data_IF_509422899453
#
_entry.id   IF_509422899453
#
_cell.length_a   1.000
_cell.length_b   1.000
_cell.length_c   1.000
_cell.angle_alpha   90.00
_cell.angle_beta   90.00
_cell.angle_gamma   90.00
#
_symmetry.space_group_name_H-M   'P 1'
#
loop_
_entity.id
_entity.type
_entity.pdbx_description
1 polymer ?
#
# COMPACT_ATOMS: atom_id res chain seq x y z
N UNK A 1 7.48 -23.82 -20.42
CA UNK A 1 7.77 -22.34 -19.01
C UNK A 1 7.89 -23.33 -17.52
N UNK A 2 8.03 -22.88 -16.74
CA UNK A 2 8.31 -23.19 -15.69
C UNK A 2 7.44 -23.26 -14.98
N UNK A 3 6.35 -24.46 -14.14
CA UNK A 3 5.06 -24.54 -13.20
C UNK A 3 5.22 -23.44 -12.44
N UNK A 4 3.85 -22.28 -12.32
CA UNK A 4 3.52 -21.07 -11.69
C UNK A 4 3.68 -21.43 -10.47
N UNK A 5 4.19 -22.54 -9.65
CA UNK A 5 4.61 -23.28 -8.13
C UNK A 5 5.96 -23.13 -7.99
N UNK A 6 6.63 -23.36 -8.98
CA UNK A 6 8.11 -23.02 -9.04
C UNK A 6 8.56 -22.07 -9.16
N UNK A 7 7.95 -20.85 -10.10
CA UNK A 7 8.18 -19.52 -9.70
C UNK A 7 8.04 -19.20 -8.64
N UNK A 8 6.72 -19.45 -8.11
CA UNK A 8 6.58 -18.64 -6.63
C UNK A 8 7.20 -18.86 -5.84
N UNK A 9 7.64 -19.82 -5.59
CA UNK A 9 8.68 -21.00 -4.87
C UNK A 9 9.85 -20.10 -4.49
N UNK A 10 10.43 -20.19 -6.06
CA UNK A 10 11.42 -19.42 -5.94
C UNK A 10 11.68 -18.16 -5.95
N UNK A 11 10.62 -17.30 -6.16
CA UNK A 11 10.06 -15.81 -4.78
C UNK A 11 10.32 -15.90 -3.83
N UNK A 12 9.36 -16.78 -3.39
CA UNK A 12 9.66 -16.67 -1.46
C UNK A 12 10.65 -16.98 -1.33
N UNK A 13 11.73 -17.97 -2.13
CA UNK A 13 13.21 -18.05 -1.31
C UNK A 13 13.89 -16.79 -1.81
N UNK A 14 13.76 -16.31 -2.45
CA UNK A 14 14.44 -15.13 -2.65
C UNK A 14 14.38 -14.33 -1.63
N UNK A 15 12.77 -13.51 -1.09
CA UNK A 15 12.35 -13.06 -0.20
C UNK A 15 12.78 -13.71 0.98
N UNK A 16 13.19 -15.00 1.42
CA UNK A 16 13.47 -15.14 2.59
C UNK A 16 15.52 -15.11 2.72
N UNK A 17 16.28 -14.85 1.20
CA UNK A 17 17.69 -15.00 1.00
C UNK A 17 18.17 -12.72 1.28
N UNK A 18 16.90 -12.31 0.86
CA UNK A 18 16.97 -10.63 1.34
C UNK A 18 16.89 -10.19 2.52
N UNK A 19 16.42 -11.27 3.68
CA UNK A 19 16.01 -10.77 5.18
C UNK A 19 17.22 -11.46 5.53
N UNK A 20 17.84 -12.62 5.20
CA UNK A 20 18.50 -13.05 5.79
C UNK A 20 20.16 -13.57 5.31
N UNK A 21 20.36 -12.81 4.38
CA UNK A 21 21.77 -13.27 3.57
C UNK A 21 22.84 -12.14 3.66
N UNK A 22 22.28 -11.01 3.98
CA UNK A 22 22.92 -9.55 4.39
C UNK A 22 24.35 -9.24 3.00
N UNK A 23 25.16 -9.11 2.99
CA UNK A 23 25.66 -8.36 2.16
C UNK A 23 25.93 -9.41 0.62
N UNK A 24 25.95 -10.51 0.68
CA UNK A 24 25.98 -11.05 -0.03
C UNK A 24 25.50 -11.37 -1.54
N UNK A 25 24.00 -10.49 -0.71
CA UNK A 25 23.50 -10.40 -2.57
C UNK A 25 23.85 -8.95 -2.93
N UNK A 26 24.06 -8.18 -1.92
CA UNK A 26 24.40 -6.76 -2.72
C UNK A 26 25.30 -6.65 -4.22
N UNK A 27 25.98 -7.46 -4.55
CA UNK A 27 27.42 -8.09 -5.32
C UNK A 27 25.91 -8.33 -6.75
N UNK A 28 24.95 -8.54 -6.70
CA UNK A 28 24.43 -9.24 -7.64
C UNK A 28 22.53 -8.58 -7.44
N UNK A 29 22.44 -7.02 -6.72
CA UNK A 29 21.37 -6.97 -6.07
C UNK A 29 20.24 -6.27 -7.53
N UNK A 30 20.87 -6.37 -8.54
CA UNK A 30 20.86 -5.22 -9.89
C UNK A 30 20.02 -6.96 -10.43
N UNK A 31 20.75 -7.80 -10.63
CA UNK A 31 20.13 -9.02 -11.45
C UNK A 31 19.10 -9.87 -10.57
N UNK A 32 19.08 -9.34 -9.13
CA UNK A 32 17.92 -9.82 -8.37
C UNK A 32 16.70 -9.23 -8.42
N UNK A 33 16.87 -7.52 -8.55
CA UNK A 33 15.78 -6.48 -8.82
C UNK A 33 15.38 -7.35 -10.07
N UNK A 34 16.05 -6.98 -11.06
CA UNK A 34 15.30 -7.13 -12.46
C UNK A 34 14.80 -8.46 -12.64
N UNK A 35 15.11 -9.51 -11.50
CA UNK A 35 14.30 -11.02 -12.04
C UNK A 35 13.05 -10.72 -11.41
N UNK A 36 12.79 -10.16 -10.44
CA UNK A 36 11.50 -10.24 -9.27
C UNK A 36 10.84 -9.05 -10.20
N UNK A 37 11.25 -7.95 -11.42
CA UNK A 37 10.71 -7.23 -11.78
C UNK A 37 10.02 -7.94 -12.87
N UNK A 38 10.64 -9.01 -13.76
CA UNK A 38 11.02 -10.02 -15.08
C UNK A 38 8.53 -10.52 -14.88
N UNK A 39 8.22 -10.53 -13.72
CA UNK A 39 7.30 -11.25 -13.73
C UNK A 39 6.22 -10.57 -12.49
N UNK A 40 6.45 -8.94 -12.49
CA UNK A 40 5.31 -8.42 -12.19
C UNK A 40 3.98 -8.16 -13.15
N UNK A 41 3.91 -8.37 -14.52
CA UNK A 41 2.57 -8.35 -15.21
C UNK A 41 2.34 -10.17 -15.48
N UNK A 42 2.99 -11.02 -14.97
CA UNK A 42 2.33 -12.51 -14.54
C UNK A 42 0.81 -12.40 -14.84
N UNK A 43 0.15 -13.39 -15.38
CA UNK A 43 -1.21 -13.85 -15.63
C UNK A 43 -1.74 -14.39 -14.25
N UNK A 44 -0.64 -15.51 -13.35
CA UNK A 44 -1.12 -15.65 -11.87
C UNK A 44 -1.00 -14.81 -11.04
N UNK A 45 -2.20 -14.82 -10.45
CA UNK A 45 -2.39 -13.79 -8.88
C UNK A 45 -1.14 -13.97 -8.33
N UNK A 46 -0.92 -15.32 -7.58
CA UNK A 46 0.05 -15.93 -6.73
C UNK A 46 1.48 -15.27 -7.11
N UNK A 47 1.83 -15.36 -8.30
CA UNK A 47 3.30 -14.41 -8.79
C UNK A 47 3.15 -13.13 -8.86
N UNK A 48 2.03 -12.41 -9.09
CA UNK A 48 2.15 -10.51 -9.01
C UNK A 48 1.87 -10.17 -7.43
N UNK A 49 1.15 -10.79 -7.07
CA UNK A 49 1.25 -11.09 -5.30
C UNK A 49 2.78 -11.02 -4.45
N UNK A 50 3.60 -12.08 -5.21
CA UNK A 50 4.59 -12.15 -4.46
C UNK A 50 5.64 -11.22 -4.96
N UNK A 51 5.35 -10.43 -6.31
CA UNK A 51 6.23 -9.66 -6.58
C UNK A 51 6.31 -8.25 -6.10
N UNK A 52 4.81 -7.78 -5.49
CA UNK A 52 4.03 -6.89 -4.40
C UNK A 52 4.77 -6.82 -3.24
N UNK A 53 4.87 -8.34 -3.08
CA UNK A 53 5.54 -7.85 -1.66
C UNK A 53 6.99 -8.12 -1.54
N UNK A 54 7.55 -8.41 -2.93
CA UNK A 54 9.18 -8.84 -2.43
C UNK A 54 9.62 -6.82 -3.00
N UNK A 55 8.99 -5.80 -3.50
CA UNK A 55 9.24 -4.57 -3.61
C UNK A 55 9.39 -3.72 -2.80
N UNK A 56 9.38 -3.87 -1.22
CA UNK A 56 9.77 -3.23 -0.15
C UNK A 56 10.64 -3.81 0.43
N UNK A 57 11.38 -4.89 0.44
CA UNK A 57 11.91 -5.72 0.96
C UNK A 57 13.29 -5.72 -0.11
N UNK A 58 13.00 -5.47 -1.31
CA UNK A 58 14.27 -4.89 -2.17
C UNK A 58 14.74 -3.51 -1.49
N UNK A 59 13.65 -2.40 -1.08
CA UNK A 59 14.12 -1.14 -1.15
C UNK A 59 14.84 -1.18 0.50
N UNK A 60 14.26 -2.20 1.31
CA UNK A 60 14.80 -2.07 2.98
C UNK A 60 16.15 -2.81 2.81
N UNK A 61 16.47 -3.37 1.88
CA UNK A 61 17.85 -4.34 1.32
C UNK A 61 19.04 -3.48 0.83
N UNK A 62 19.11 -2.22 0.38
CA UNK A 62 19.43 -1.32 -0.34
C UNK A 62 18.46 -0.03 -0.73
N UNK A 63 18.41 0.90 0.35
CA UNK A 63 17.19 1.63 -0.17
C UNK A 63 17.98 2.73 -1.07
N UNK A 64 19.36 3.26 -0.93
CA UNK A 64 19.79 4.25 -1.65
C UNK A 64 19.56 3.91 -3.01
N UNK A 65 20.50 2.44 -3.23
CA UNK A 65 20.29 2.16 -4.74
C UNK A 65 19.16 2.04 -5.01
N UNK A 66 18.10 1.67 -4.30
CA UNK A 66 16.66 1.55 -5.11
C UNK A 66 16.03 2.43 -5.11
N UNK A 67 15.85 3.44 -4.57
CA UNK A 67 15.66 4.87 -4.67
C UNK A 67 15.85 5.43 -6.02
N UNK A 68 17.29 5.42 -6.48
CA UNK A 68 18.48 6.17 -7.34
C UNK A 68 17.30 4.96 -8.57
N UNK A 69 17.19 3.81 -8.99
CA UNK A 69 17.67 3.52 -9.78
C UNK A 69 16.42 2.59 -10.07
N UNK A 70 15.10 2.24 -9.41
CA UNK A 70 14.41 1.48 -9.69
C UNK A 70 12.96 1.82 -8.66
N UNK A 71 13.23 2.87 -8.30
CA UNK A 71 12.10 3.40 -6.85
C UNK A 71 10.38 3.94 -7.96
N UNK A 72 11.11 4.95 -9.11
CA UNK A 72 10.34 5.45 -9.95
C UNK A 72 9.76 4.45 -11.14
N UNK A 73 10.17 3.28 -11.14
CA UNK A 73 9.45 2.24 -11.74
C UNK A 73 8.25 1.38 -11.00
N UNK A 74 9.10 0.85 -9.68
CA UNK A 74 8.48 0.04 -8.46
C UNK A 74 6.83 1.02 -8.53
N UNK A 75 7.24 2.46 -8.26
CA UNK A 75 6.05 2.86 -8.01
C UNK A 75 5.15 3.13 -9.00
N UNK A 76 5.53 3.24 -10.45
CA UNK A 76 4.59 3.53 -11.46
C UNK A 76 3.89 1.76 -11.65
N UNK A 77 4.36 1.06 -11.59
CA UNK A 77 3.37 -0.72 -11.15
C UNK A 77 2.90 -0.65 -10.75
N UNK A 78 3.15 -0.32 -9.06
CA UNK A 78 2.01 -0.13 -8.01
C UNK A 78 0.74 0.71 -8.08
N UNK A 79 1.13 1.72 -8.46
CA UNK A 79 -0.24 3.32 -9.24
C UNK A 79 -0.89 2.51 -10.37
N UNK A 80 -0.19 1.12 -11.02
CA UNK A 80 -1.24 0.34 -11.91
C UNK A 80 -1.91 -0.49 -11.54
N UNK A 81 -1.29 -1.43 -10.51
CA UNK A 81 -1.80 -2.36 -9.53
C UNK A 81 -2.96 -1.60 -8.25
N UNK A 82 -3.25 -0.65 -7.96
CA UNK A 82 -4.08 0.37 -7.42
C UNK A 82 -5.18 -0.19 -7.82
N UNK A 83 -5.29 0.27 -9.48
CA UNK A 83 -6.31 0.30 -10.44
C UNK A 83 -6.80 -0.72 -10.32
N UNK A 84 -6.56 -1.88 -10.07
CA UNK A 84 -7.05 -3.23 -9.47
C UNK A 84 -7.92 -3.76 -8.50
N UNK A 85 -9.11 -3.99 -8.01
CA UNK A 85 -9.52 -4.16 -6.52
C UNK A 85 -8.86 -5.66 -5.71
N UNK A 86 -8.61 -6.50 -6.65
CA UNK A 86 -8.25 -7.69 -6.42
C UNK A 86 -6.64 -7.71 -5.44
N UNK A 87 -5.98 -6.88 -5.95
CA UNK A 87 -4.53 -6.81 -5.65
C UNK A 87 -4.56 -5.13 -4.67
N UNK A 88 -5.53 -4.30 -4.94
CA UNK A 88 -5.03 -2.78 -4.51
C UNK A 88 -4.90 -2.84 -2.94
N UNK A 89 -4.85 -3.69 -2.30
CA UNK A 89 -5.13 -3.84 -0.51
C UNK A 89 -3.32 -4.19 -0.44
N UNK A 90 -2.91 -4.74 -1.29
CA UNK A 90 -1.55 -5.39 -1.22
C UNK A 90 -0.40 -4.71 -1.80
N UNK A 91 -0.73 -3.36 -2.72
CA UNK A 91 -0.57 -2.21 -3.21
C UNK A 91 -0.03 -1.12 -2.12
N UNK A 92 -0.90 -0.81 -1.90
CA UNK A 92 -1.49 0.03 -0.67
C UNK A 92 -0.26 -0.34 0.22
N UNK A 93 -0.07 -1.45 1.09
CA UNK A 93 0.79 -2.39 2.04
C UNK A 93 2.20 -1.90 1.50
N UNK A 94 2.53 -2.57 -0.03
CA UNK A 94 3.80 -2.27 -0.59
C UNK A 94 4.26 -0.91 -0.81
N UNK A 95 3.63 0.14 -1.02
CA UNK A 95 3.81 1.77 -0.80
C UNK A 95 4.06 2.00 0.41
N UNK A 96 3.10 1.81 1.18
CA UNK A 96 3.95 2.32 2.84
C UNK A 96 4.90 1.71 3.30
N UNK A 97 5.59 0.14 2.83
CA UNK A 97 6.44 -0.60 3.29
C UNK A 97 7.60 0.28 2.94
N UNK A 98 7.41 0.07 1.40
CA UNK A 98 9.04 1.13 0.84
C UNK A 98 8.62 2.39 1.12
N UNK A 99 7.85 3.13 1.51
CA UNK A 99 8.15 4.24 2.47
C UNK A 99 8.58 4.65 3.50
N UNK A 100 8.44 3.78 4.43
CA UNK A 100 8.56 3.52 5.28
C UNK A 100 10.32 3.06 5.59
N UNK A 101 10.97 2.03 4.25
CA UNK A 101 12.07 1.58 4.61
C UNK A 101 13.18 3.03 4.14
N UNK A 102 12.45 3.97 2.83
CA UNK A 102 13.21 4.61 2.28
C UNK A 102 13.24 5.81 3.85
N UNK A 103 12.54 6.19 4.21
CA UNK A 103 12.49 7.24 5.14
C UNK A 103 13.34 6.72 6.65
N UNK A 104 13.73 5.45 6.85
CA UNK A 104 14.65 4.87 7.97
C UNK A 104 16.42 5.30 7.80
N UNK A 105 16.66 5.59 5.62
CA UNK A 105 17.69 6.14 5.63
C UNK A 105 17.79 7.37 4.84
N UNK A 106 16.95 8.42 5.24
CA UNK A 106 16.40 9.74 4.53
C UNK A 106 16.53 9.70 3.22
N UNK A 107 15.99 8.84 2.16
CA UNK A 107 15.90 8.63 1.01
C UNK A 107 14.75 8.93 0.81
N UNK A 108 13.46 9.60 1.31
CA UNK A 108 12.15 9.01 1.46
C UNK A 108 11.67 10.50 0.27
N UNK A 109 12.29 11.24 0.10
CA UNK A 109 12.29 12.45 -0.76
C UNK A 109 11.65 11.92 -2.47
N UNK A 110 12.94 10.97 -2.32
CA UNK A 110 12.31 9.77 -3.93
C UNK A 110 10.34 9.81 -4.49
N UNK A 111 9.94 10.15 -3.00
CA UNK A 111 8.51 9.67 -3.12
C UNK A 111 7.82 11.25 -4.07
N UNK A 112 8.41 12.21 -4.01
CA UNK A 112 7.35 13.60 -3.71
C UNK A 112 7.04 13.57 -5.11
N UNK A 113 7.33 12.86 -6.53
CA UNK A 113 6.58 13.42 -7.77
C UNK A 113 5.30 12.64 -7.64
N UNK A 114 5.35 11.62 -7.11
CA UNK A 114 4.18 10.57 -7.14
C UNK A 114 3.15 11.06 -6.47
N UNK A 115 3.22 11.30 -4.71
CA UNK A 115 2.54 11.75 -3.73
C UNK A 115 1.09 12.33 -4.42
N UNK A 116 0.93 13.45 -5.37
CA UNK A 116 -0.41 13.82 -5.97
C UNK A 116 -1.00 11.79 -6.50
N UNK A 117 -0.32 11.27 -7.44
CA UNK A 117 -1.35 10.19 -7.53
C UNK A 117 -1.31 9.05 -6.37
N UNK A 118 -0.83 8.63 -5.71
CA UNK A 118 -1.04 8.47 -4.47
C UNK A 118 -2.30 8.79 -3.59
N UNK A 119 -2.20 10.23 -2.91
CA UNK A 119 -3.49 10.62 -2.94
C UNK A 119 -4.57 10.52 -3.50
N UNK A 120 -4.69 10.98 -4.70
CA UNK A 120 -5.73 10.58 -5.38
C UNK A 120 -6.47 9.19 -5.45
N UNK A 121 -5.60 8.25 -5.55
CA UNK A 121 -5.96 6.80 -5.15
C UNK A 121 -6.37 6.24 -4.02
N UNK A 122 -5.55 7.13 -2.88
CA UNK A 122 -6.10 6.89 -1.45
C UNK A 122 -7.41 6.81 -1.28
N UNK A 123 -7.91 8.46 -2.23
CA UNK A 123 -8.90 9.20 -2.00
C UNK A 123 -10.35 8.05 -2.76
N UNK A 124 -9.87 7.70 -4.31
CA UNK A 124 -11.08 6.82 -4.58
C UNK A 124 -10.97 5.34 -3.87
N UNK A 125 -9.83 5.10 -3.52
CA UNK A 125 -10.07 3.71 -1.99
C UNK A 125 -11.24 3.84 -0.69
N UNK A 126 -10.81 5.16 -0.61
CA UNK A 126 -12.02 5.57 0.82
C UNK A 126 -12.84 6.08 0.40
N UNK A 127 -13.47 6.78 -0.31
CA UNK A 127 -14.79 6.97 -0.71
C UNK A 127 -15.71 6.32 -0.38
N UNK A 128 -17.24 6.39 0.17
CA UNK A 128 -17.69 5.69 0.71
C UNK A 128 -18.51 5.55 -0.81
N UNK A 129 -18.46 4.27 -1.55
CA UNK A 129 -18.81 3.91 -3.02
C UNK A 129 -20.33 3.63 -2.58
N UNK A 130 -21.11 4.92 -2.50
CA UNK A 130 -23.12 4.77 -2.02
C UNK A 130 -23.30 5.76 -3.19
N UNK A 131 -23.36 5.12 -4.36
CA UNK A 131 -24.64 6.15 -5.08
C UNK A 131 -26.00 6.48 -4.06
N UNK A 132 -26.20 7.84 -4.29
CA UNK A 132 -27.55 8.41 -4.15
C UNK A 132 -28.60 7.44 -3.64
N UNK A 133 -28.54 6.83 -3.07
CA UNK A 133 -29.61 5.72 -2.56
C UNK A 133 -29.16 4.88 -1.09
N UNK A 134 -28.03 4.77 -1.26
CA UNK A 134 -27.54 3.75 0.08
C UNK A 134 -28.03 4.99 1.45
N UNK A 135 -29.36 4.89 1.82
CA UNK A 135 -29.56 5.19 3.28
C UNK A 135 -30.02 4.20 4.24
N UNK A 136 -29.22 4.35 5.27
CA UNK A 136 -29.65 3.70 6.43
C UNK A 136 -29.69 2.23 6.56
N UNK A 137 -28.69 1.32 6.73
CA UNK A 137 -28.09 -0.33 7.28
C UNK A 137 -27.21 0.13 8.72
N UNK A 138 -27.76 0.70 9.23
CA UNK A 138 -28.05 0.67 10.76
C UNK A 138 -28.46 -0.80 11.19
N UNK A 139 -27.85 -1.41 11.95
CA UNK A 139 -28.65 -3.05 12.39
C UNK A 139 -29.30 -3.81 11.89
N UNK A 140 -28.76 -5.25 11.91
CA UNK A 140 -29.43 -6.63 12.19
C UNK A 140 -28.14 -7.41 12.20
N UNK A 141 -27.66 -8.01 13.34
CA UNK A 141 -27.35 -9.79 12.84
C UNK A 141 -28.03 -10.58 12.76
N UNK A 142 -28.03 -11.51 11.96
CA UNK A 142 -28.93 -12.76 11.88
C UNK A 142 -28.03 -13.80 11.18
N UNK A 143 -28.18 -14.42 11.95
CA UNK A 143 -27.55 -16.34 11.58
C UNK A 143 -28.48 -16.73 10.46
N UNK A 144 -28.12 -17.34 9.56
CA UNK A 144 -28.66 -18.39 8.93
C UNK A 144 -28.44 -18.45 7.17
N UNK A 145 -28.06 -19.58 6.88
CA UNK A 145 -27.77 -20.33 5.86
C UNK A 145 -28.27 -19.58 4.69
N UNK A 146 -27.79 -19.86 2.93
CA UNK A 146 -28.19 -20.64 1.97
C UNK A 146 -28.40 -19.48 0.56
N UNK A 147 -27.90 -20.27 -0.37
CA UNK A 147 -27.60 -19.83 -1.93
C UNK A 147 -27.69 -18.49 -2.54
N UNK A 148 -26.47 -18.02 -2.58
CA UNK A 148 -26.73 -16.92 -3.30
C UNK A 148 -24.85 -16.41 -3.42
N UNK A 149 -24.58 -16.89 -4.39
CA UNK A 149 -22.94 -16.09 -4.63
C UNK A 149 -22.65 -14.94 -4.46
N UNK A 150 -22.31 -14.10 -3.29
CA UNK A 150 -22.52 -12.95 -3.51
C UNK A 150 -20.98 -12.43 -4.71
N UNK A 151 -21.47 -11.79 -5.53
CA UNK A 151 -20.66 -11.39 -6.47
C UNK A 151 -19.60 -10.16 -5.72
N UNK A 152 -18.26 -10.56 -5.99
CA UNK A 152 -17.33 -9.98 -5.39
C UNK A 152 -17.26 -8.37 -5.34
N UNK A 153 -18.00 -7.23 -4.58
CA UNK A 153 -17.98 -6.12 -5.02
C UNK A 153 -18.58 -5.46 -3.67
N UNK A 154 -18.15 -5.89 -2.55
CA UNK A 154 -18.61 -5.07 -1.25
C UNK A 154 -17.35 -4.24 -1.34
N UNK A 155 -18.25 -2.57 -2.67
CA UNK A 155 -17.32 -1.72 -2.08
C UNK A 155 -17.21 -0.75 -0.75
N UNK A 156 -16.46 -1.29 0.30
CA UNK A 156 -16.47 -0.76 1.64
C UNK A 156 -15.00 0.06 1.28
N UNK A 157 -14.82 0.97 2.27
CA UNK A 157 -13.68 1.47 2.16
C UNK A 157 -12.17 0.76 2.59
N UNK A 158 -11.23 0.68 1.43
CA UNK A 158 -10.36 -0.33 1.91
C UNK A 158 -9.36 0.17 3.14
N UNK A 159 -9.01 -0.52 4.12
CA UNK A 159 -8.60 -0.53 5.56
C UNK A 159 -7.30 -0.42 4.67
N UNK A 160 -6.35 -0.91 3.90
CA UNK A 160 -4.94 -1.09 3.79
C UNK A 160 -4.95 0.50 3.59
N UNK A 161 -5.50 1.24 2.64
CA UNK A 161 -5.38 2.17 2.21
C UNK A 161 -5.68 3.62 3.59
N UNK A 162 -6.45 3.31 4.67
CA UNK A 162 -6.17 3.95 5.66
C UNK A 162 -4.71 4.02 6.28
N UNK A 163 -4.46 2.46 6.43
CA UNK A 163 -3.02 2.05 7.00
C UNK A 163 -2.20 2.93 6.37
N UNK A 164 -1.82 2.99 5.04
CA UNK A 164 -1.26 3.72 4.01
C UNK A 164 -0.86 5.40 4.64
N UNK A 165 -1.67 5.72 4.62
CA UNK A 165 -1.98 7.64 5.02
C UNK A 165 -0.93 7.58 6.01
N UNK A 166 -1.68 6.65 7.16
CA UNK A 166 -1.16 6.71 8.16
C UNK A 166 0.59 6.14 8.29
N UNK A 167 1.01 5.35 7.82
CA UNK A 167 2.43 5.11 7.33
C UNK A 167 2.94 6.17 6.78
N UNK A 168 2.67 6.24 5.49
CA UNK A 168 3.29 7.76 4.89
C UNK A 168 2.96 9.10 5.63
N UNK A 169 2.25 9.38 6.66
CA UNK A 169 2.55 10.23 7.25
C UNK A 169 3.96 10.07 8.36
N UNK A 170 4.16 9.16 8.80
CA UNK A 170 5.24 9.19 9.39
C UNK A 170 6.46 9.33 8.56
N UNK A 171 6.38 8.40 7.51
CA UNK A 171 7.37 8.16 6.74
C UNK A 171 8.08 9.53 5.74
N UNK A 172 7.39 10.51 5.73
CA UNK A 172 7.42 11.68 4.53
C UNK A 172 7.09 13.12 5.64
N UNK A 173 6.14 12.85 6.05
CA UNK A 173 6.13 13.85 6.99
C UNK A 173 5.32 15.16 6.41
N UNK A 174 5.98 16.34 6.50
CA UNK A 174 5.65 17.26 5.66
C UNK A 174 5.48 17.38 4.02
N UNK A 175 6.02 16.64 3.39
CA UNK A 175 5.83 16.36 2.40
C UNK A 175 4.77 15.84 1.62
N UNK A 176 3.86 15.08 2.86
CA UNK A 176 2.63 14.28 2.62
C UNK A 176 1.97 15.20 3.25
N UNK A 177 1.59 16.39 4.03
CA UNK A 177 0.98 17.18 5.14
C UNK A 177 -0.31 17.56 4.21
N UNK A 178 0.34 18.22 3.20
CA UNK A 178 -1.10 19.17 2.22
C UNK A 178 -2.01 18.07 1.63
N UNK A 179 -1.59 16.60 1.33
CA UNK A 179 -2.56 15.57 0.85
C UNK A 179 -3.07 15.07 2.28
N UNK A 180 -2.85 14.64 3.25
CA UNK A 180 -3.39 14.15 4.36
C UNK A 180 -4.57 15.27 4.67
N UNK A 181 -4.24 16.95 4.91
CA UNK A 181 -5.53 17.85 5.02
C UNK A 181 -6.87 17.55 4.16
N UNK A 182 -6.29 16.87 2.53
CA UNK A 182 -7.36 16.64 1.77
C UNK A 182 -7.63 15.46 2.02
N UNK A 183 -7.49 14.63 2.56
CA UNK A 183 -8.09 13.36 2.61
C UNK A 183 -9.00 12.98 3.93
N UNK A 184 -8.82 13.89 5.18
CA UNK A 184 -9.46 13.43 6.55
C UNK A 184 -10.97 13.63 6.65
N UNK A 185 -11.14 14.42 5.54
CA UNK A 185 -13.06 14.29 5.50
C UNK A 185 -13.33 13.09 4.90
N UNK A 186 -12.37 12.81 3.78
CA UNK A 186 -13.05 11.70 3.35
C UNK A 186 -12.56 10.03 3.95
N UNK A 187 -11.71 10.12 4.99
CA UNK A 187 -11.46 9.35 6.25
C UNK A 187 -12.42 8.88 7.06
N UNK A 188 -12.90 9.83 7.52
CA UNK A 188 -13.84 10.69 8.60
C UNK A 188 -15.28 9.89 8.29
N UNK A 189 -15.54 10.25 7.04
CA UNK A 189 -16.94 10.06 5.74
C UNK A 189 -16.78 8.22 5.83
N UNK A 190 -15.80 7.64 6.27
CA UNK A 190 -15.74 6.02 5.95
C UNK A 190 -16.47 5.15 7.42
N UNK A 191 -16.83 5.99 8.23
CA UNK A 191 -17.39 5.66 9.85
C UNK A 191 -16.33 4.68 10.53
N UNK A 192 -16.63 5.16 11.86
CA UNK A 192 -15.31 4.40 13.16
C UNK A 192 -15.07 3.21 12.74
N UNK A 193 -13.90 3.10 12.42
CA UNK A 193 -13.18 1.87 12.32
C UNK A 193 -12.03 2.12 13.45
N UNK A 194 -11.23 0.93 14.34
CA UNK A 194 -9.80 0.95 14.87
C UNK A 194 -8.78 0.87 13.62
N UNK A 195 -8.98 0.85 12.34
CA UNK A 195 -7.73 1.11 11.69
C UNK A 195 -7.89 2.69 11.35
N UNK A 196 -9.21 3.10 11.00
CA UNK A 196 -9.16 4.54 10.89
C UNK A 196 -8.59 5.06 12.27
N UNK A 197 -8.78 4.35 13.50
CA UNK A 197 -8.27 5.68 14.83
C UNK A 197 -6.96 5.42 14.86
N UNK A 198 -6.39 4.10 14.43
CA UNK A 198 -5.12 3.96 14.17
C UNK A 198 -3.76 4.60 13.66
N UNK A 199 -4.70 4.56 12.05
CA UNK A 199 -4.38 6.06 11.59
C UNK A 199 -4.21 6.77 11.38
N UNK A 200 -5.56 7.85 12.44
CA UNK A 200 -5.31 9.20 12.94
C UNK A 200 -4.31 9.04 14.26
N UNK A 201 -4.25 8.35 14.90
CA UNK A 201 -2.95 8.42 15.77
C UNK A 201 -1.82 8.66 14.85
N UNK A 202 -1.20 7.60 14.03
CA UNK A 202 0.01 7.79 13.10
C UNK A 202 0.00 9.08 12.60
N UNK A 203 -1.26 9.97 12.30
CA UNK A 203 -1.10 11.03 11.51
C UNK A 203 -0.77 11.90 12.42
N UNK A 204 -1.61 12.25 13.54
CA UNK A 204 -1.63 12.85 14.79
C UNK A 204 0.09 13.31 15.49
N UNK A 205 0.65 11.97 15.12
CA UNK A 205 2.35 11.82 16.23
C UNK A 205 3.30 12.06 15.08
N UNK A 206 2.83 12.38 13.82
CA UNK A 206 3.64 12.36 12.58
C UNK A 206 3.76 13.88 12.47
N UNK A 207 2.34 14.95 12.36
CA UNK A 207 2.14 15.83 12.23
C UNK A 207 1.39 16.67 13.35
N UNK A 208 1.99 17.08 14.38
CA UNK A 208 1.23 17.52 15.67
C UNK A 208 0.66 19.09 15.07
N UNK A 209 1.15 19.47 14.04
CA UNK A 209 0.60 20.57 13.68
C UNK A 209 -1.36 20.36 12.45
N UNK A 210 -1.35 19.54 12.58
CA UNK A 210 -3.07 18.79 12.11
C UNK A 210 -3.47 18.41 13.43
N UNK A 211 -3.41 18.43 14.49
CA UNK A 211 -3.75 17.63 15.69
C UNK A 211 -5.20 18.64 15.56
N UNK A 212 -5.26 19.64 15.39
CA UNK A 212 -6.31 20.97 15.71
C UNK A 212 -7.49 20.26 14.61
N UNK A 213 -6.92 20.34 13.64
CA UNK A 213 -7.67 20.36 11.98
C UNK A 213 -8.40 18.09 12.21
N UNK A 214 -7.67 17.90 12.75
CA UNK A 214 -8.59 15.94 13.36
C UNK A 214 -9.63 16.10 14.47
N UNK A 215 -9.56 17.48 15.58
CA UNK A 215 -9.66 17.04 16.70
C UNK A 215 -11.37 17.87 16.45
N UNK A 216 -10.80 18.82 15.90
CA UNK A 216 -12.55 20.12 15.74
C UNK A 216 -12.93 20.06 14.27
N UNK A 217 -12.82 18.93 13.56
CA UNK A 217 -13.44 18.74 12.22
C UNK A 217 -14.22 17.55 12.41
#
# INVERSE_FOLDING_TARGET
MPAAEAIHGALMTLGELLRHTGEFLLARYREVVETVLRFKDSKEKLIRRAVISLLPRLAAFAPERFAQDYLSKCISHLLSVLRHPSERGAAFGALADMATSLAAVGCAGGFKDCLPAIAAQVRDAVAPRGGPGSGLAITAQKLGAAGGKPAAGGGGPVPEALVCVGALSQALQGLWKPYVQQLLEAMMLTGLSETLIRSLAAIAEALPELLEDIQFG
#
